data_IF_226070592165
#
_entry.id   IF_226070592165
#
_cell.length_a   1.000
_cell.length_b   1.000
_cell.length_c   1.000
_cell.angle_alpha   90.00
_cell.angle_beta   90.00
_cell.angle_gamma   90.00
#
_symmetry.space_group_name_H-M   'P 1'
#
loop_
_entity.id
_entity.type
_entity.pdbx_description
1 polymer ?
#
# COMPACT_ATOMS: atom_id res chain seq x y z
N UNK A 1 -66.55 -46.75 -15.22
CA UNK A 1 -65.33 -47.47 -14.08
C UNK A 1 -64.19 -46.92 -14.44
N UNK A 2 -64.01 -46.54 -16.12
CA UNK A 2 -62.71 -46.33 -16.31
C UNK A 2 -62.34 -44.88 -16.16
N UNK A 3 -63.57 -43.68 -16.73
CA UNK A 3 -63.23 -42.32 -16.42
C UNK A 3 -62.68 -41.79 -15.15
N UNK A 4 -63.22 -42.51 -14.13
CA UNK A 4 -62.34 -42.57 -12.77
C UNK A 4 -61.12 -42.88 -12.44
N UNK A 5 -60.56 -44.06 -12.90
CA UNK A 5 -58.91 -44.01 -13.13
C UNK A 5 -58.08 -43.13 -13.55
N UNK A 6 -58.84 -42.76 -15.13
CA UNK A 6 -57.93 -41.76 -15.65
C UNK A 6 -57.96 -40.21 -15.07
N UNK A 7 -58.77 -40.10 -14.25
CA UNK A 7 -59.17 -38.62 -13.25
C UNK A 7 -58.11 -38.56 -12.74
N UNK A 8 -57.84 -39.65 -11.44
CA UNK A 8 -56.79 -40.15 -10.53
C UNK A 8 -55.11 -40.16 -10.99
N UNK A 9 -55.27 -40.89 -12.50
CA UNK A 9 -53.94 -40.68 -12.97
C UNK A 9 -53.15 -39.06 -13.00
N UNK A 10 -54.24 -38.67 -13.79
CA UNK A 10 -54.04 -36.65 -14.06
C UNK A 10 -53.60 -36.56 -13.20
N UNK A 11 -54.49 -36.41 -11.82
CA UNK A 11 -53.94 -35.91 -10.51
C UNK A 11 -52.84 -36.21 -9.74
N UNK A 12 -52.51 -37.33 -9.74
CA UNK A 12 -51.28 -38.06 -9.29
C UNK A 12 -50.22 -36.77 -10.16
N UNK A 13 -50.41 -36.78 -11.73
CA UNK A 13 -49.11 -36.73 -12.56
C UNK A 13 -48.72 -34.96 -12.21
N UNK A 14 -50.52 -34.75 -11.81
CA UNK A 14 -50.17 -32.92 -11.38
C UNK A 14 -49.51 -32.95 -10.27
N UNK A 15 -50.02 -33.28 -9.40
CA UNK A 15 -49.05 -33.57 -8.23
C UNK A 15 -47.73 -33.54 -8.43
N UNK A 16 -47.18 -35.03 -8.75
CA UNK A 16 -45.65 -35.13 -8.96
C UNK A 16 -44.87 -33.73 -9.75
N UNK A 17 -45.91 -33.25 -10.65
CA UNK A 17 -45.29 -32.49 -11.60
C UNK A 17 -45.05 -30.80 -10.23
N UNK A 18 -46.16 -30.86 -9.92
CA UNK A 18 -46.07 -29.74 -8.47
C UNK A 18 -45.19 -30.08 -7.49
N UNK A 19 -44.86 -31.02 -7.09
CA UNK A 19 -43.59 -31.49 -6.06
C UNK A 19 -42.48 -31.37 -6.72
N UNK A 20 -42.40 -31.59 -8.44
CA UNK A 20 -41.14 -31.01 -9.19
C UNK A 20 -40.60 -29.85 -8.95
N UNK A 21 -41.05 -28.89 -8.93
CA UNK A 21 -41.35 -27.34 -9.54
C UNK A 21 -41.40 -26.98 -7.93
N UNK A 22 -41.85 -27.13 -6.98
CA UNK A 22 -41.79 -27.06 -5.36
C UNK A 22 -39.82 -27.48 -5.40
N UNK A 23 -39.44 -28.60 -5.73
CA UNK A 23 -38.07 -29.01 -5.42
C UNK A 23 -37.14 -27.49 -6.17
N UNK A 24 -37.56 -27.71 -6.93
CA UNK A 24 -36.29 -26.62 -7.91
C UNK A 24 -36.45 -25.40 -7.58
N UNK A 25 -37.57 -24.96 -7.31
CA UNK A 25 -37.87 -23.56 -6.59
C UNK A 25 -37.14 -23.97 -5.41
N UNK A 26 -37.10 -24.27 -4.34
CA UNK A 26 -36.34 -24.77 -3.01
C UNK A 26 -34.95 -24.33 -3.75
N UNK A 27 -34.49 -25.17 -4.77
CA UNK A 27 -33.07 -24.88 -4.67
C UNK A 27 -32.63 -24.01 -5.29
N UNK A 28 -33.51 -22.98 -5.80
CA UNK A 28 -33.01 -21.74 -6.48
C UNK A 28 -32.82 -20.76 -5.31
N UNK A 29 -34.29 -21.08 -4.42
CA UNK A 29 -33.91 -20.15 -3.40
C UNK A 29 -32.64 -20.39 -2.31
N UNK A 30 -32.37 -21.58 -2.32
CA UNK A 30 -31.01 -22.23 -1.40
C UNK A 30 -29.56 -21.60 -2.24
N UNK A 31 -29.90 -21.37 -3.52
CA UNK A 31 -28.52 -21.04 -4.06
C UNK A 31 -28.40 -19.72 -4.35
N UNK A 32 -29.26 -18.92 -4.49
CA UNK A 32 -29.86 -17.17 -4.12
C UNK A 32 -29.23 -17.27 -2.84
N UNK A 33 -29.83 -17.64 -1.74
CA UNK A 33 -28.83 -17.74 -0.53
C UNK A 33 -27.85 -17.26 -0.06
N UNK A 34 -27.25 -18.48 -0.98
CA UNK A 34 -25.72 -19.23 -0.58
C UNK A 34 -25.05 -17.81 -1.82
N UNK A 35 -25.75 -17.57 -2.68
CA UNK A 35 -24.83 -16.52 -3.30
C UNK A 35 -25.01 -15.01 -2.31
N UNK A 36 -25.83 -14.82 -2.19
CA UNK A 36 -26.26 -13.75 -1.05
C UNK A 36 -25.08 -13.71 0.36
N UNK A 37 -24.97 -14.66 0.99
CA UNK A 37 -23.92 -15.06 1.70
C UNK A 37 -22.98 -14.61 1.68
N UNK A 38 -22.15 -15.24 0.06
CA UNK A 38 -20.91 -15.28 -0.31
C UNK A 38 -20.52 -14.01 -0.69
N UNK A 39 -21.38 -13.03 -1.34
CA UNK A 39 -21.20 -11.63 -1.33
C UNK A 39 -21.12 -10.87 0.26
N UNK A 40 -21.96 -11.28 1.22
CA UNK A 40 -22.01 -10.64 2.24
C UNK A 40 -20.65 -10.49 3.23
N UNK A 41 -19.98 -12.01 2.75
CA UNK A 41 -18.54 -11.89 3.76
C UNK A 41 -17.45 -11.61 2.65
N UNK A 42 -18.01 -11.22 1.58
CA UNK A 42 -16.53 -10.57 0.36
C UNK A 42 -16.75 -8.66 0.70
N UNK A 43 -18.19 -8.58 1.11
CA UNK A 43 -18.23 -7.21 1.63
C UNK A 43 -17.54 -6.92 2.89
N UNK A 44 -17.58 -7.92 3.70
CA UNK A 44 -16.87 -7.48 4.88
C UNK A 44 -15.26 -7.68 5.16
N UNK A 45 -14.89 -8.57 3.86
CA UNK A 45 -13.30 -8.55 4.17
C UNK A 45 -12.68 -6.92 3.15
N UNK A 46 -13.47 -6.52 2.48
CA UNK A 46 -13.05 -5.25 2.03
C UNK A 46 -13.39 -4.27 3.15
N UNK A 47 -14.61 -4.10 3.66
CA UNK A 47 -14.27 -3.39 4.82
C UNK A 47 -13.31 -3.64 5.65
N UNK A 48 -12.64 -4.71 6.21
CA UNK A 48 -11.53 -5.09 6.72
C UNK A 48 -10.33 -4.24 5.73
N UNK A 49 -10.40 -4.77 4.82
CA UNK A 49 -8.97 -4.24 4.30
C UNK A 49 -9.07 -2.36 4.11
N UNK A 50 -10.20 -1.94 3.46
CA UNK A 50 -10.13 -0.92 3.85
C UNK A 50 -10.18 0.32 4.83
N UNK A 51 -9.91 -0.73 6.25
CA UNK A 51 -9.84 -0.15 7.71
C UNK A 51 -8.27 0.36 7.51
N UNK A 52 -7.76 -1.43 7.02
CA UNK A 52 -6.12 -1.55 7.37
C UNK A 52 -5.80 -0.11 6.38
N UNK A 53 -6.01 0.24 5.84
CA UNK A 53 -5.88 1.07 4.21
C UNK A 53 -5.60 2.83 5.29
N UNK A 54 -6.98 2.58 5.57
CA UNK A 54 -7.11 3.88 6.25
C UNK A 54 -5.96 4.17 7.34
N UNK A 55 -5.69 3.28 7.67
CA UNK A 55 -4.43 2.91 8.87
C UNK A 55 -3.60 3.65 8.48
N UNK A 56 -2.76 3.27 7.46
CA UNK A 56 -1.67 3.11 6.93
C UNK A 56 -1.50 4.42 6.01
N UNK A 57 -2.98 4.93 5.76
CA UNK A 57 -2.79 6.68 5.26
C UNK A 57 -2.54 7.58 6.08
N UNK A 58 -3.27 7.13 7.54
CA UNK A 58 -3.06 7.81 8.50
C UNK A 58 -2.22 8.20 8.77
N UNK A 59 -0.76 7.29 9.10
CA UNK A 59 0.57 7.34 9.60
C UNK A 59 1.26 7.93 8.47
N UNK A 60 0.92 7.94 7.16
CA UNK A 60 1.34 8.29 6.39
C UNK A 60 1.20 9.83 6.43
N UNK A 61 -0.02 10.11 6.74
CA UNK A 61 -0.29 11.58 6.88
C UNK A 61 0.31 12.33 8.34
N UNK A 62 0.51 11.39 9.22
CA UNK A 62 1.42 11.87 10.39
C UNK A 62 3.31 12.14 9.77
N UNK A 63 3.53 10.82 9.41
CA UNK A 63 4.75 11.35 8.91
C UNK A 63 5.25 12.55 8.06
N UNK A 64 4.10 13.10 7.55
CA UNK A 64 3.91 14.21 6.17
C UNK A 64 4.04 15.08 7.58
N UNK A 65 3.57 15.54 8.43
CA UNK A 65 3.37 16.43 9.16
C UNK A 65 4.61 16.51 10.36
N UNK A 66 4.84 15.40 10.70
CA UNK A 66 6.24 15.32 11.23
C UNK A 66 7.03 16.18 10.51
N UNK A 67 7.10 15.47 9.49
CA UNK A 67 8.27 16.16 8.17
C UNK A 67 8.22 17.78 7.94
N UNK A 68 7.19 18.72 7.78
CA UNK A 68 6.63 19.77 7.71
C UNK A 68 7.38 20.50 9.16
N UNK A 69 7.35 19.70 10.28
CA UNK A 69 7.57 20.39 11.58
C UNK A 69 9.33 20.05 12.02
N UNK A 70 9.92 19.24 10.72
CA UNK A 70 11.49 18.66 10.62
C UNK A 70 11.65 17.85 12.40
N UNK A 71 10.27 17.13 12.93
CA UNK A 71 10.24 16.19 13.98
C UNK A 71 10.44 14.81 13.67
N UNK A 72 12.09 14.77 12.79
CA UNK A 72 12.66 13.47 12.48
C UNK A 72 12.77 12.39 13.83
N UNK A 73 12.74 12.55 15.08
CA UNK A 73 12.86 12.38 16.38
C UNK A 73 11.19 11.37 16.18
N UNK A 74 10.59 12.18 16.11
CA UNK A 74 9.05 11.57 16.12
C UNK A 74 8.72 10.33 15.50
N UNK A 75 9.44 10.34 14.41
CA UNK A 75 8.96 9.69 13.20
C UNK A 75 9.63 8.31 13.33
N UNK A 76 11.55 8.07 13.70
CA UNK A 76 12.57 7.48 14.73
C UNK A 76 11.68 6.65 15.72
N UNK A 77 11.34 7.43 16.64
CA UNK A 77 10.65 6.76 17.82
C UNK A 77 9.17 6.06 17.57
N UNK A 78 8.85 6.25 16.40
CA UNK A 78 7.29 5.45 15.88
C UNK A 78 8.26 4.50 15.39
N UNK A 79 8.93 4.16 14.69
CA UNK A 79 9.37 3.08 14.15
C UNK A 79 9.92 2.09 14.78
N UNK A 80 10.60 2.78 15.90
CA UNK A 80 11.60 2.09 17.04
C UNK A 80 10.77 1.10 17.86
N UNK A 81 9.03 1.99 18.20
CA UNK A 81 8.46 0.92 19.10
C UNK A 81 6.85 -0.03 18.55
N UNK A 82 7.06 0.33 16.68
CA UNK A 82 6.24 0.09 15.97
C UNK A 82 6.64 -0.37 14.65
N UNK A 83 6.86 -2.02 14.58
CA UNK A 83 7.32 -2.78 13.46
C UNK A 83 6.36 -2.66 11.95
N UNK A 84 5.25 -2.35 12.14
CA UNK A 84 4.25 -2.15 11.18
C UNK A 84 4.51 -0.71 10.45
N UNK A 85 4.81 0.29 11.67
CA UNK A 85 5.34 1.49 11.28
C UNK A 85 6.31 1.86 10.44
N UNK A 86 7.32 1.13 10.57
CA UNK A 86 8.46 0.75 10.01
C UNK A 86 8.70 0.06 8.69
N UNK A 87 7.50 -0.86 8.31
CA UNK A 87 7.27 -1.49 7.09
C UNK A 87 6.54 -0.72 6.54
N UNK A 88 5.05 0.56 6.77
CA UNK A 88 4.48 1.69 6.33
C UNK A 88 4.90 2.64 5.71
N UNK A 89 6.18 3.13 6.59
CA UNK A 89 6.80 3.83 6.03
C UNK A 89 7.33 3.90 4.94
N UNK A 90 7.53 5.40 3.84
CA UNK A 90 8.78 5.46 2.71
C UNK A 90 9.84 5.48 3.03
N UNK A 91 10.31 6.02 4.09
CA UNK A 91 11.92 6.31 4.87
C UNK A 91 11.66 6.07 6.60
N UNK A 92 13.00 5.23 6.06
CA UNK A 92 13.70 4.51 7.72
C UNK A 92 14.59 5.73 8.28
N UNK A 93 14.21 6.36 9.83
CA UNK A 93 14.98 7.34 10.09
C UNK A 93 16.01 6.80 11.10
N UNK A 94 17.53 6.77 10.95
CA UNK A 94 18.41 6.12 11.71
C UNK A 94 18.99 7.03 12.62
N UNK A 95 18.92 7.16 14.25
CA UNK A 95 19.37 8.32 14.68
C UNK A 95 20.82 7.71 14.37
N UNK A 96 22.04 8.48 14.32
CA UNK A 96 23.53 8.15 14.30
C UNK A 96 23.44 8.06 15.69
N UNK A 97 23.93 6.48 16.62
CA UNK A 97 24.59 6.87 17.66
C UNK A 97 25.68 7.85 17.57
N UNK A 98 26.56 7.99 18.90
CA UNK A 98 27.71 9.18 19.37
C UNK A 98 28.56 7.87 18.55
N UNK A 99 29.10 8.36 17.30
CA UNK A 99 30.73 8.19 16.60
C UNK A 99 31.33 9.41 17.42
N UNK A 100 32.33 8.69 18.05
CA UNK A 100 32.95 10.03 19.09
C UNK A 100 33.39 11.02 17.80
N UNK A 101 32.63 12.04 18.09
CA UNK A 101 32.50 13.32 17.16
C UNK A 101 33.48 14.56 17.81
N UNK A 102 34.45 14.80 17.25
CA UNK A 102 35.77 15.70 18.02
C UNK A 102 34.73 17.35 17.81
N UNK A 103 33.59 17.59 17.57
CA UNK A 103 32.76 18.43 17.40
C UNK A 103 31.24 18.30 18.27
N UNK A 104 30.62 18.95 19.33
CA UNK A 104 29.55 18.79 19.44
C UNK A 104 28.37 19.96 18.81
N UNK A 105 27.63 19.33 17.29
CA UNK A 105 26.82 19.95 17.25
C UNK A 105 25.12 20.09 18.12
N UNK A 106 24.69 21.51 18.16
CA UNK A 106 23.76 21.04 18.74
C UNK A 106 22.23 20.43 18.04
N UNK A 107 22.10 19.56 17.07
CA UNK A 107 21.83 18.41 16.06
C UNK A 107 21.83 17.59 16.37
N UNK A 108 21.14 16.43 16.40
CA UNK A 108 21.64 14.87 16.07
C UNK A 108 21.21 14.90 14.45
N UNK A 109 22.28 14.43 13.79
CA UNK A 109 21.85 14.14 12.11
C UNK A 109 21.24 12.80 12.29
N UNK A 110 20.24 12.90 11.53
CA UNK A 110 19.36 11.63 11.39
C UNK A 110 20.37 11.34 9.83
N UNK A 111 20.41 9.72 9.81
CA UNK A 111 20.67 9.05 8.36
C UNK A 111 18.92 9.07 7.91
N UNK A 112 18.70 9.16 6.88
CA UNK A 112 17.93 8.59 6.00
C UNK A 112 17.79 7.83 5.17
N UNK A 113 16.99 5.98 5.50
CA UNK A 113 17.55 4.94 4.16
C UNK A 113 16.01 5.20 3.30
N UNK A 114 15.95 5.25 2.54
CA UNK A 114 14.64 5.34 1.62
C UNK A 114 13.60 3.45 1.07
N UNK A 115 13.22 3.46 1.54
CA UNK A 115 12.46 1.65 1.11
C UNK A 115 12.11 1.62 0.10
N UNK A 116 11.96 2.55 -0.71
CA UNK A 116 10.70 2.05 -2.37
C UNK A 116 11.44 0.86 -2.99
N UNK A 117 10.49 0.02 -3.17
CA UNK A 117 10.24 -0.94 -3.96
C UNK A 117 10.86 -0.96 -5.39
N UNK A 118 10.61 0.38 -5.85
CA UNK A 118 10.84 1.08 -7.24
C UNK A 118 11.91 2.55 -7.05
N UNK A 119 13.26 1.36 -6.86
CA UNK A 119 14.36 3.05 -7.09
C UNK A 119 13.98 3.80 -8.22
N UNK A 120 13.47 4.68 -8.73
CA UNK A 120 13.50 5.85 -9.68
C UNK A 120 14.94 6.03 -9.96
N UNK A 121 15.65 5.16 -10.97
CA UNK A 121 16.52 4.78 -11.33
C UNK A 121 16.60 6.02 -12.42
N UNK A 122 17.42 7.23 -12.32
CA UNK A 122 17.50 8.28 -13.14
C UNK A 122 18.24 7.72 -14.12
N UNK A 123 18.18 7.27 -15.42
CA UNK A 123 18.16 6.14 -16.68
C UNK A 123 19.85 6.79 -16.93
N UNK A 124 20.80 5.51 -16.36
CA UNK A 124 22.10 5.40 -17.17
C UNK A 124 22.29 6.67 -17.54
N UNK A 125 23.51 7.46 -16.42
CA UNK A 125 24.32 8.78 -16.87
C UNK A 125 25.11 7.82 -17.24
N UNK A 126 25.17 7.63 -18.82
CA UNK A 126 26.54 7.31 -19.41
C UNK A 126 27.36 8.54 -19.69
N UNK A 127 28.45 9.23 -18.88
CA UNK A 127 29.26 9.83 -19.60
C UNK A 127 30.51 9.21 -20.18
N UNK A 128 30.41 9.65 -21.49
CA UNK A 128 32.03 9.56 -22.25
C UNK A 128 32.99 10.23 -21.45
N UNK A 129 33.70 9.71 -20.59
CA UNK A 129 35.58 10.65 -20.38
C UNK A 129 36.18 10.56 -21.89
N UNK A 130 35.71 11.53 -22.64
CA UNK A 130 36.98 11.72 -23.91
C UNK A 130 38.41 12.09 -23.28
N UNK A 131 39.12 10.64 -22.54
CA UNK A 131 39.96 10.98 -22.47
C UNK A 131 40.92 10.78 -23.71
N UNK A 132 41.55 12.08 -24.64
CA UNK A 132 42.01 11.58 -26.16
C UNK A 132 42.75 10.77 -26.74
N UNK A 133 42.69 9.60 -26.23
CA UNK A 133 43.48 8.29 -27.12
C UNK A 133 42.45 7.03 -27.40
N UNK A 134 41.62 7.27 -28.11
CA UNK A 134 41.27 5.68 -29.47
C UNK A 134 41.24 4.61 -28.69
N UNK A 135 40.10 5.04 -27.28
CA UNK A 135 39.67 3.58 -26.84
C UNK A 135 38.32 4.20 -25.46
N UNK A 136 37.37 4.61 -26.26
CA UNK A 136 36.36 4.97 -25.24
C UNK A 136 36.02 3.36 -24.06
N UNK A 137 35.96 3.54 -23.45
CA UNK A 137 35.61 2.46 -22.27
C UNK A 137 34.59 3.29 -21.52
N UNK A 138 33.32 2.34 -21.79
CA UNK A 138 32.08 2.78 -21.01
C UNK A 138 32.22 2.08 -20.09
N UNK A 139 32.14 2.71 -18.80
CA UNK A 139 31.65 2.40 -17.28
C UNK A 139 30.37 2.07 -17.23
N UNK A 140 29.91 0.73 -17.08
CA UNK A 140 28.47 0.56 -16.75
C UNK A 140 28.34 0.65 -15.48
N UNK A 141 28.19 1.79 -14.29
CA UNK A 141 28.19 1.30 -12.98
C UNK A 141 26.67 1.26 -12.54
N UNK A 142 26.22 -0.16 -12.40
CA UNK A 142 25.18 -0.52 -11.56
C UNK A 142 25.08 -0.20 -10.34
N UNK A 143 24.24 1.45 -10.17
CA UNK A 143 24.06 1.97 -8.96
C UNK A 143 23.87 1.38 -8.28
N UNK A 144 23.97 0.70 -6.93
CA UNK A 144 23.27 0.43 -5.75
C UNK A 144 22.18 1.40 -5.37
N UNK A 145 21.08 0.71 -5.57
CA UNK A 145 19.57 1.42 -5.67
C UNK A 145 19.45 2.13 -3.95
N UNK A 146 20.16 1.92 -2.98
CA UNK A 146 19.87 2.49 -1.58
C UNK A 146 20.37 3.64 -1.66
N UNK A 147 19.70 4.55 -1.85
CA UNK A 147 20.25 5.95 -1.42
C UNK A 147 20.15 6.28 0.17
N UNK A 148 21.10 6.52 0.71
CA UNK A 148 21.22 7.33 1.98
C UNK A 148 21.58 8.15 1.58
N UNK A 149 20.72 9.27 2.48
CA UNK A 149 21.06 10.60 2.47
C UNK A 149 21.24 11.23 4.08
N UNK A 150 21.96 11.24 4.76
CA UNK A 150 22.38 12.46 6.16
C UNK A 150 21.16 13.59 5.99
N UNK A 151 20.73 13.91 6.59
CA UNK A 151 19.58 14.80 7.04
C UNK A 151 19.37 15.70 8.11
N UNK A 152 19.34 16.74 8.12
CA UNK A 152 18.76 17.14 9.56
C UNK A 152 17.71 17.67 9.69
N UNK A 153 17.12 17.52 10.98
CA UNK A 153 16.07 17.88 11.24
C UNK A 153 15.31 19.23 10.63
N UNK A 154 16.29 20.39 10.74
CA UNK A 154 16.48 21.86 9.84
C UNK A 154 16.15 21.54 8.36
N UNK A 155 16.63 20.55 7.73
CA UNK A 155 16.87 20.67 6.30
C UNK A 155 15.44 19.98 6.23
N UNK A 156 14.71 18.91 7.00
CA UNK A 156 13.57 18.45 6.39
C UNK A 156 12.57 19.45 6.74
N UNK A 157 12.81 20.54 7.36
CA UNK A 157 11.38 21.41 7.55
C UNK A 157 11.54 22.40 6.44
N UNK A 158 12.97 23.03 5.88
CA UNK A 158 12.77 23.57 4.90
C UNK A 158 12.69 23.19 3.74
N UNK A 159 13.07 21.70 3.78
CA UNK A 159 12.43 21.80 1.90
C UNK A 159 11.24 20.51 1.96
N UNK A 160 10.44 20.85 2.72
CA UNK A 160 9.12 19.87 2.79
C UNK A 160 7.97 21.00 2.42
N UNK A 161 8.27 22.64 2.32
CA UNK A 161 7.66 23.49 1.91
C UNK A 161 7.34 23.82 0.27
N UNK A 162 6.16 23.89 -0.16
CA UNK A 162 6.25 24.21 -1.29
C UNK A 162 4.90 22.81 -2.04
N UNK A 163 4.51 23.53 -3.50
CA UNK A 163 3.31 22.96 -4.44
C UNK A 163 4.04 21.55 -5.10
N UNK A 164 3.34 20.20 -4.96
CA UNK A 164 4.17 18.83 -5.17
C UNK A 164 2.09 18.40 -6.30
N UNK A 165 2.62 18.14 -7.17
CA UNK A 165 1.92 17.48 -8.12
C UNK A 165 1.66 15.96 -8.08
N UNK A 166 0.71 15.49 -7.80
CA UNK A 166 0.14 13.82 -7.67
C UNK A 166 -1.09 13.23 -8.34
N UNK A 167 -0.39 12.98 -9.34
CA UNK A 167 -2.35 12.24 -10.07
C UNK A 167 -3.03 13.57 -10.84
N UNK A 168 -2.37 14.16 -11.32
CA UNK A 168 -2.91 15.75 -11.49
C UNK A 168 -3.58 16.53 -10.72
N UNK A 169 -3.38 16.43 -9.48
CA UNK A 169 -3.86 17.31 -8.52
C UNK A 169 -2.63 18.14 -7.55
N UNK A 170 -2.52 18.90 -7.40
CA UNK A 170 -1.60 20.16 -6.45
C UNK A 170 -2.16 19.95 -5.43
N UNK A 171 -1.12 19.29 -4.61
CA UNK A 171 -0.89 19.62 -2.83
C UNK A 171 0.08 20.44 -2.11
N UNK A 172 -0.47 21.34 -1.44
CA UNK A 172 0.45 22.86 -1.07
C UNK A 172 0.97 22.25 0.23
N UNK A 173 2.07 21.55 0.53
CA UNK A 173 2.76 21.96 1.88
C UNK A 173 2.73 22.98 2.40
N UNK A 174 2.79 23.60 3.04
CA UNK A 174 2.99 25.27 4.03
C UNK A 174 4.05 25.28 5.24
#
# INVERSE_FOLDING_TARGET
>A
MEKSLVKKAVEEAEKDLQEKQKKEVKLIVLKTLEKINSLNNDRKKAKDTVKELDAKIKLLKMDIEDLKEGRLDRIAERQEKDDEAKKVSVVIIIKEKEVIREYPYWHWPYRITWIDPQPICPSTWTWTVDKGNTSGTTYQNYGSCYYTNQITSSVAKWSTKGSYEIDGSIINLR
#
